data_IF_251243639472
#
_entry.id   IF_251243639472
#
_cell.length_a   1.000
_cell.length_b   1.000
_cell.length_c   1.000
_cell.angle_alpha   90.00
_cell.angle_beta   90.00
_cell.angle_gamma   90.00
#
_symmetry.space_group_name_H-M   'P 1'
#
loop_
_entity.id
_entity.type
_entity.pdbx_description
1 polymer ?
#
# COMPACT_ATOMS: atom_id res chain seq x y z
N UNK A 1 34.69 -23.29 -30.83
CA UNK A 1 34.54 -24.45 -31.62
C UNK A 1 35.66 -24.96 -31.59
N UNK A 2 35.85 -25.99 -31.31
CA UNK A 2 37.11 -26.94 -31.67
C UNK A 2 37.00 -27.65 -32.82
N UNK A 3 37.29 -27.58 -34.01
CA UNK A 3 37.12 -28.38 -35.25
C UNK A 3 37.28 -29.76 -35.40
N UNK A 4 37.25 -30.53 -34.39
CA UNK A 4 37.18 -31.67 -33.58
C UNK A 4 36.10 -32.55 -33.38
N UNK A 5 34.80 -31.80 -32.76
CA UNK A 5 34.01 -32.24 -32.22
C UNK A 5 32.67 -33.00 -33.70
N UNK A 6 32.92 -34.53 -33.90
CA UNK A 6 32.16 -35.40 -34.77
C UNK A 6 30.72 -34.94 -34.32
N UNK A 7 29.45 -35.21 -35.53
CA UNK A 7 28.09 -34.98 -35.45
C UNK A 7 27.84 -35.87 -34.17
N UNK A 8 28.40 -37.10 -34.06
CA UNK A 8 28.05 -38.09 -33.02
C UNK A 8 28.46 -37.56 -31.79
N UNK A 9 29.46 -37.39 -31.86
CA UNK A 9 29.61 -36.91 -30.23
C UNK A 9 28.90 -35.82 -29.80
N UNK A 10 28.61 -35.14 -30.37
CA UNK A 10 27.83 -33.84 -30.41
C UNK A 10 26.57 -33.97 -30.29
N UNK A 11 25.86 -35.13 -31.00
CA UNK A 11 24.29 -35.58 -30.82
C UNK A 11 24.23 -36.70 -29.35
N UNK A 12 25.47 -37.04 -29.14
CA UNK A 12 25.15 -37.96 -27.59
C UNK A 12 25.45 -37.06 -26.83
N UNK A 13 26.64 -35.73 -26.41
CA UNK A 13 26.33 -34.84 -25.59
C UNK A 13 25.16 -34.44 -25.17
N UNK A 14 24.61 -34.25 -26.52
CA UNK A 14 23.24 -33.17 -25.92
C UNK A 14 22.08 -33.99 -25.95
N UNK A 15 22.16 -35.11 -25.88
CA UNK A 15 20.84 -36.27 -25.82
C UNK A 15 20.07 -36.09 -27.14
N UNK A 16 20.58 -35.88 -28.10
CA UNK A 16 19.92 -35.40 -29.27
C UNK A 16 19.27 -36.78 -29.79
N UNK A 17 18.40 -37.32 -29.99
CA UNK A 17 17.82 -38.83 -30.89
C UNK A 17 18.28 -38.72 -32.28
N UNK A 18 18.51 -39.67 -33.23
CA UNK A 18 18.88 -39.41 -34.24
C UNK A 18 17.39 -39.66 -35.01
N UNK A 19 16.74 -39.73 -34.76
CA UNK A 19 15.21 -39.52 -35.28
C UNK A 19 15.11 -37.53 -35.38
N UNK A 20 15.15 -37.38 -34.26
CA UNK A 20 15.34 -35.54 -34.15
C UNK A 20 16.28 -34.99 -35.20
N UNK A 21 17.57 -35.76 -35.20
CA UNK A 21 18.62 -35.00 -35.80
C UNK A 21 18.03 -35.11 -37.50
N UNK A 22 17.77 -35.97 -37.84
CA UNK A 22 17.27 -36.71 -39.18
C UNK A 22 16.26 -35.76 -39.80
N UNK A 23 15.46 -35.42 -39.02
CA UNK A 23 13.76 -34.72 -39.22
C UNK A 23 14.33 -33.34 -39.25
N UNK A 24 15.09 -32.82 -38.65
CA UNK A 24 15.62 -31.38 -39.03
C UNK A 24 16.28 -31.01 -40.30
N UNK A 25 16.49 -32.14 -40.83
CA UNK A 25 17.12 -31.91 -42.26
C UNK A 25 18.17 -30.91 -42.48
N UNK A 26 18.94 -30.92 -41.57
CA UNK A 26 20.08 -29.80 -41.43
C UNK A 26 21.16 -30.51 -42.07
N UNK A 27 22.31 -29.90 -42.44
CA UNK A 27 23.20 -30.50 -42.69
C UNK A 27 24.85 -29.69 -41.62
N UNK A 28 25.09 -30.49 -41.14
CA UNK A 28 26.12 -30.68 -39.95
C UNK A 28 27.53 -29.48 -40.48
N UNK A 29 28.02 -29.19 -41.15
CA UNK A 29 28.58 -28.48 -41.88
C UNK A 29 28.37 -27.05 -41.68
N UNK A 30 27.21 -27.05 -42.18
CA UNK A 30 26.22 -25.49 -41.97
C UNK A 30 25.79 -25.11 -40.76
N UNK A 31 25.37 -25.95 -39.99
CA UNK A 31 25.66 -25.92 -38.40
C UNK A 31 26.91 -25.62 -37.10
N UNK A 32 27.95 -26.13 -37.45
CA UNK A 32 28.83 -26.03 -37.07
C UNK A 32 29.42 -24.62 -37.68
N UNK A 33 29.27 -24.52 -39.13
CA UNK A 33 30.06 -22.82 -39.48
C UNK A 33 29.08 -21.78 -38.78
N UNK A 34 27.77 -21.74 -38.24
CA UNK A 34 26.93 -20.83 -37.78
C UNK A 34 27.29 -20.45 -36.06
N UNK A 35 27.73 -21.88 -35.78
CA UNK A 35 28.42 -21.92 -34.23
C UNK A 35 30.24 -20.99 -34.41
N UNK A 36 30.33 -21.74 -35.84
CA UNK A 36 32.06 -20.81 -35.29
C UNK A 36 31.69 -19.64 -35.61
N UNK A 37 31.13 -19.11 -36.63
CA UNK A 37 30.72 -17.83 -36.44
C UNK A 37 30.38 -17.06 -35.20
N UNK A 38 29.29 -17.66 -34.16
CA UNK A 38 28.47 -17.10 -33.00
C UNK A 38 29.64 -17.06 -32.44
N UNK A 39 30.47 -17.77 -32.29
CA UNK A 39 32.05 -17.59 -31.06
C UNK A 39 32.82 -16.05 -31.46
N UNK A 40 32.75 -16.46 -32.58
CA UNK A 40 33.46 -14.85 -32.97
C UNK A 40 32.62 -13.67 -32.69
N UNK A 41 31.24 -13.85 -32.80
CA UNK A 41 30.67 -12.73 -32.31
C UNK A 41 30.06 -12.39 -30.74
N UNK A 42 30.62 -13.41 -30.20
CA UNK A 42 30.05 -13.36 -28.35
C UNK A 42 30.51 -12.04 -27.83
N UNK A 43 31.78 -11.77 -27.89
CA UNK A 43 32.05 -10.13 -27.17
C UNK A 43 31.40 -9.29 -28.16
N UNK A 44 30.76 -9.05 -28.96
CA UNK A 44 30.04 -7.81 -29.52
C UNK A 44 28.84 -7.70 -28.67
N UNK A 45 27.87 -8.72 -28.93
CA UNK A 45 26.77 -9.45 -27.98
C UNK A 45 26.73 -9.23 -26.99
N UNK A 46 27.47 -9.39 -25.73
CA UNK A 46 28.17 -9.19 -24.42
C UNK A 46 28.02 -7.56 -24.53
N UNK A 47 28.69 -6.89 -25.23
CA UNK A 47 28.90 -5.37 -25.28
C UNK A 47 27.46 -4.74 -25.50
N UNK A 48 26.51 -5.18 -26.59
CA UNK A 48 25.23 -4.90 -26.98
C UNK A 48 24.66 -5.19 -25.40
N UNK A 49 24.66 -6.26 -24.99
CA UNK A 49 23.59 -6.29 -23.84
C UNK A 49 23.96 -6.08 -22.54
N UNK A 50 25.05 -5.13 -22.02
CA UNK A 50 25.78 -4.90 -21.38
C UNK A 50 24.98 -3.13 -21.19
N UNK A 51 24.99 -2.88 -22.37
CA UNK A 51 24.33 -1.34 -23.23
C UNK A 51 23.37 -1.43 -22.21
N UNK A 52 22.25 -2.45 -23.08
CA UNK A 52 20.45 -2.42 -23.21
C UNK A 52 20.25 -3.10 -21.21
N UNK A 53 21.12 -3.81 -20.71
CA UNK A 53 21.30 -4.03 -19.14
C UNK A 53 21.40 -2.59 -18.64
N UNK A 54 22.35 -1.94 -18.71
CA UNK A 54 22.54 -0.74 -18.10
C UNK A 54 21.73 0.33 -18.68
N UNK A 55 20.84 0.75 -19.71
CA UNK A 55 19.64 1.61 -19.95
C UNK A 55 18.62 0.76 -19.12
N UNK A 56 18.31 -0.64 -18.96
CA UNK A 56 16.70 -0.99 -18.17
C UNK A 56 17.26 -0.66 -16.87
N UNK A 57 18.25 -0.86 -15.88
CA UNK A 57 18.62 -0.70 -15.05
C UNK A 57 18.10 0.95 -14.37
N UNK A 58 17.98 1.48 -15.14
CA UNK A 58 17.81 2.98 -14.71
C UNK A 58 15.84 3.25 -15.05
N UNK A 59 15.35 2.25 -15.34
CA UNK A 59 13.64 2.15 -15.50
C UNK A 59 13.17 1.88 -13.88
N UNK A 60 12.31 2.99 -13.98
CA UNK A 60 11.24 2.89 -12.11
C UNK A 60 11.01 1.45 -11.70
N UNK A 61 10.95 1.30 -10.99
CA UNK A 61 10.57 -0.56 -10.17
C UNK A 61 11.22 -1.03 -10.56
N UNK A 62 12.26 -1.13 -11.52
CA UNK A 62 13.33 -1.90 -11.48
C UNK A 62 13.95 -2.46 -10.41
N UNK A 63 14.11 -3.50 -9.84
CA UNK A 63 14.91 -4.12 -9.12
C UNK A 63 16.45 -4.11 -9.59
N UNK A 64 16.73 -5.13 -10.65
CA UNK A 64 17.78 -5.71 -10.95
C UNK A 64 17.48 -6.18 -12.53
N UNK A 65 18.90 -6.21 -13.20
CA UNK A 65 18.71 -6.61 -14.95
C UNK A 65 19.79 -7.27 -13.95
N UNK A 66 19.98 -8.80 -14.84
CA UNK A 66 20.72 -9.55 -15.75
C UNK A 66 20.73 -9.81 -16.79
N UNK A 67 21.77 -10.25 -17.58
CA UNK A 67 21.50 -10.77 -19.00
C UNK A 67 22.59 -11.65 -19.04
N UNK A 68 22.49 -12.01 -20.38
CA UNK A 68 23.54 -13.37 -20.51
C UNK A 68 23.40 -13.66 -22.39
N UNK A 69 24.35 -14.18 -22.84
CA UNK A 69 24.83 -14.21 -24.06
C UNK A 69 24.76 -15.46 -24.17
N UNK A 70 23.50 -16.09 -25.15
CA UNK A 70 23.41 -17.49 -25.80
C UNK A 70 24.73 -18.92 -26.38
N UNK A 71 24.94 -19.57 -25.03
CA UNK A 71 26.28 -20.43 -25.49
C UNK A 71 26.04 -21.03 -26.48
N UNK A 72 26.95 -21.20 -27.64
CA UNK A 72 26.96 -21.92 -28.65
C UNK A 72 26.13 -23.16 -29.17
N UNK A 73 26.65 -24.38 -27.94
CA UNK A 73 25.92 -25.54 -28.18
C UNK A 73 24.60 -25.07 -27.85
N UNK A 74 24.38 -24.73 -27.11
CA UNK A 74 22.53 -24.31 -26.69
C UNK A 74 22.16 -23.69 -28.28
N UNK A 75 22.57 -22.77 -28.72
CA UNK A 75 22.12 -22.30 -30.16
C UNK A 75 22.33 -23.51 -30.60
N UNK A 76 23.31 -24.41 -30.89
CA UNK A 76 22.88 -25.40 -32.36
C UNK A 76 22.07 -26.32 -31.71
N UNK A 77 21.89 -26.99 -30.62
CA UNK A 77 20.73 -27.65 -30.15
C UNK A 77 19.64 -26.75 -30.45
N UNK A 78 19.38 -25.37 -29.94
CA UNK A 78 18.06 -24.79 -30.18
C UNK A 78 17.44 -25.02 -31.96
N UNK A 79 18.50 -24.65 -32.82
CA UNK A 79 18.35 -24.57 -33.95
C UNK A 79 18.04 -26.18 -34.61
N UNK A 80 18.25 -27.33 -34.39
CA UNK A 80 18.05 -28.24 -34.41
C UNK A 80 16.45 -28.85 -34.08
N UNK A 81 16.26 -28.37 -32.75
CA UNK A 81 14.75 -29.20 -32.06
C UNK A 81 14.38 -28.03 -33.03
N UNK A 82 14.42 -26.93 -33.68
CA UNK A 82 13.10 -25.98 -34.78
C UNK A 82 13.42 -26.66 -35.40
N UNK A 83 14.20 -26.69 -36.06
CA UNK A 83 14.01 -27.57 -37.57
C UNK A 83 13.61 -28.89 -37.60
N UNK A 84 13.52 -29.30 -36.75
CA UNK A 84 12.43 -30.82 -36.30
C UNK A 84 11.49 -30.53 -36.12
N UNK A 85 10.79 -29.73 -35.15
CA UNK A 85 9.69 -29.27 -35.21
C UNK A 85 9.33 -28.35 -36.59
N UNK A 86 9.81 -28.84 -37.74
CA UNK A 86 8.95 -27.84 -38.92
C UNK A 86 8.66 -26.56 -38.56
N UNK A 87 9.38 -25.65 -37.86
CA UNK A 87 9.42 -24.47 -37.72
C UNK A 87 9.58 -23.12 -39.06
N UNK A 88 8.68 -22.93 -39.60
CA UNK A 88 8.83 -22.21 -41.11
C UNK A 88 10.01 -21.27 -41.29
N UNK A 89 10.61 -20.30 -39.67
CA UNK A 89 11.34 -19.59 -39.51
C UNK A 89 12.62 -19.77 -39.59
N UNK A 90 12.96 -21.21 -39.36
CA UNK A 90 14.11 -22.23 -39.30
C UNK A 90 14.38 -22.55 -40.78
N UNK A 91 13.54 -23.10 -41.75
CA UNK A 91 13.45 -23.73 -42.70
C UNK A 91 14.67 -23.56 -42.93
N UNK A 92 15.11 -22.32 -43.47
CA UNK A 92 16.49 -21.54 -44.39
C UNK A 92 17.63 -20.88 -43.21
N UNK A 93 17.61 -21.23 -42.43
CA UNK A 93 18.79 -20.94 -41.66
C UNK A 93 19.87 -21.38 -42.10
N UNK A 94 20.94 -19.86 -42.01
CA UNK A 94 22.42 -20.21 -42.54
C UNK A 94 23.13 -19.18 -41.86
N UNK A 95 24.74 -19.16 -41.85
CA UNK A 95 24.76 -18.33 -41.37
C UNK A 95 24.78 -16.49 -41.38
N UNK A 96 24.29 -16.61 -42.63
CA UNK A 96 24.18 -14.91 -43.07
C UNK A 96 23.07 -14.58 -42.49
N UNK A 97 21.60 -15.67 -41.89
CA UNK A 97 20.64 -15.00 -41.14
C UNK A 97 20.03 -15.44 -39.88
N UNK A 98 21.42 -16.61 -39.36
CA UNK A 98 20.59 -17.21 -38.03
C UNK A 98 20.36 -16.14 -37.12
N UNK A 99 21.06 -14.67 -37.31
CA UNK A 99 21.28 -14.14 -35.88
C UNK A 99 19.79 -12.93 -35.87
N UNK A 100 19.09 -12.96 -36.85
CA UNK A 100 17.60 -12.79 -37.49
C UNK A 100 16.63 -13.68 -36.83
N UNK A 101 16.90 -14.79 -37.17
CA UNK A 101 15.96 -16.22 -36.86
C UNK A 101 15.86 -16.21 -35.60
N UNK A 102 16.99 -16.15 -34.63
CA UNK A 102 17.12 -16.35 -33.24
C UNK A 102 17.23 -15.14 -32.41
N UNK A 103 16.18 -14.75 -32.06
CA UNK A 103 15.67 -13.26 -31.54
C UNK A 103 16.49 -13.27 -30.13
N UNK A 104 16.48 -14.40 -29.47
CA UNK A 104 17.12 -15.14 -27.93
C UNK A 104 18.29 -15.00 -27.81
N UNK A 105 19.38 -14.23 -29.37
CA UNK A 105 21.32 -14.47 -28.31
C UNK A 105 21.29 -13.73 -27.54
N UNK A 106 21.31 -12.24 -27.35
CA UNK A 106 20.74 -11.74 -25.92
C UNK A 106 19.61 -11.97 -25.25
N UNK A 107 19.79 -12.49 -23.66
CA UNK A 107 18.50 -12.64 -22.90
C UNK A 107 19.14 -11.77 -22.20
N UNK A 108 18.10 -10.88 -22.20
CA UNK A 108 18.15 -9.50 -20.48
C UNK A 108 16.59 -10.31 -19.42
N UNK A 109 17.21 -10.30 -18.49
CA UNK A 109 16.65 -10.60 -17.20
C UNK A 109 16.40 -9.57 -16.53
N UNK A 110 14.51 -8.42 -16.61
CA UNK A 110 14.49 -7.96 -15.74
C UNK A 110 14.03 -7.85 -14.57
N UNK A 111 14.07 -8.00 -13.20
CA UNK A 111 13.69 -8.20 -12.14
C UNK A 111 12.64 -7.25 -11.38
N UNK A 112 11.79 -7.31 -11.16
CA UNK A 112 11.14 -6.59 -10.37
C UNK A 112 10.17 -6.73 -8.74
N UNK A 113 9.98 -6.85 -7.77
CA UNK A 113 9.85 -7.13 -6.95
C UNK A 113 8.52 -7.57 -6.19
N UNK A 114 7.54 -6.79 -7.05
CA UNK A 114 5.89 -6.92 -6.86
C UNK A 114 5.34 -7.16 -8.22
N UNK A 115 4.32 -7.75 -7.86
CA UNK A 115 3.43 -7.92 -9.58
C UNK A 115 2.64 -6.49 -10.10
N UNK A 116 2.16 -6.02 -9.33
CA UNK A 116 1.60 -4.83 -9.63
C UNK A 116 2.77 -3.72 -10.22
N UNK A 117 4.04 -4.03 -10.20
CA UNK A 117 4.62 -2.82 -10.64
C UNK A 117 4.77 -3.49 -12.03
N UNK A 118 4.52 -4.28 -12.39
CA UNK A 118 4.94 -4.95 -14.20
C UNK A 118 4.58 -3.60 -15.07
N UNK A 119 3.15 -3.12 -14.86
CA UNK A 119 2.75 -2.23 -16.09
C UNK A 119 3.65 -1.12 -15.70
N UNK A 120 4.34 -0.54 -14.75
CA UNK A 120 5.51 0.85 -15.07
C UNK A 120 6.72 0.20 -15.61
N UNK A 121 6.70 -0.57 -15.34
CA UNK A 121 8.21 -1.63 -16.25
C UNK A 121 7.40 -2.10 -17.81
N UNK A 122 6.60 -2.37 -17.90
CA UNK A 122 6.09 -2.68 -19.49
C UNK A 122 5.93 -1.14 -20.12
N UNK A 123 5.79 -0.28 -19.47
CA UNK A 123 5.95 1.23 -20.12
C UNK A 123 6.75 1.87 -20.31
N UNK A 124 7.35 1.65 -19.38
CA UNK A 124 9.26 1.69 -19.83
C UNK A 124 9.85 1.15 -20.84
N UNK A 125 9.81 0.07 -21.14
CA UNK A 125 9.71 -0.90 -22.14
C UNK A 125 9.42 -0.36 -23.32
N UNK A 126 8.17 -0.17 -23.47
CA UNK A 126 7.69 -0.05 -24.52
C UNK A 126 7.81 1.83 -24.87
N UNK A 127 8.54 2.38 -24.09
CA UNK A 127 8.34 3.76 -24.29
C UNK A 127 10.24 4.08 -24.78
N UNK A 128 11.09 3.12 -24.48
CA UNK A 128 12.48 3.22 -24.87
C UNK A 128 12.66 2.22 -26.02
N UNK A 129 12.31 1.12 -26.21
CA UNK A 129 12.49 0.40 -27.53
C UNK A 129 11.28 0.25 -28.34
N UNK A 130 11.65 -0.41 -29.31
CA UNK A 130 10.74 -1.03 -30.24
C UNK A 130 10.58 -2.06 -30.47
N UNK A 131 9.26 -2.94 -30.84
CA UNK A 131 8.83 -4.26 -30.13
C UNK A 131 9.13 -5.03 -31.72
N UNK A 132 9.69 -6.41 -31.64
CA UNK A 132 9.67 -6.84 -32.87
C UNK A 132 8.29 -8.10 -32.98
N UNK A 133 7.78 -8.55 -32.20
CA UNK A 133 7.12 -9.27 -31.86
C UNK A 133 5.92 -8.44 -31.11
N UNK A 134 4.54 -9.24 -31.05
CA UNK A 134 4.01 -9.08 -29.73
C UNK A 134 4.49 -9.60 -28.26
N UNK A 135 4.49 -8.85 -27.10
CA UNK A 135 4.68 -9.49 -26.18
C UNK A 135 3.76 -10.69 -25.43
N UNK A 136 4.63 -11.32 -25.35
CA UNK A 136 4.00 -12.74 -24.55
C UNK A 136 3.44 -12.71 -23.03
N UNK A 137 2.42 -13.24 -22.41
CA UNK A 137 2.89 -13.22 -20.83
C UNK A 137 2.53 -14.35 -20.84
N UNK A 138 3.25 -15.42 -19.96
CA UNK A 138 3.27 -16.59 -19.89
C UNK A 138 2.48 -16.90 -17.99
N UNK A 139 1.25 -17.72 -18.23
CA UNK A 139 0.81 -17.91 -16.96
C UNK A 139 1.01 -19.40 -16.57
N UNK A 140 0.34 -19.82 -15.25
CA UNK A 140 -0.16 -20.96 -15.46
C UNK A 140 -1.63 -21.03 -14.86
N UNK A 141 -1.98 -22.59 -14.88
CA UNK A 141 -3.38 -22.65 -15.11
C UNK A 141 -3.57 -22.54 -12.96
N UNK A 142 -4.88 -22.02 -12.62
CA UNK A 142 -4.81 -21.01 -11.23
C UNK A 142 -4.50 -20.45 -10.76
N UNK A 143 -4.18 -19.46 -11.73
CA UNK A 143 -3.89 -18.29 -11.40
C UNK A 143 -5.12 -16.97 -11.20
N UNK A 144 -4.56 -16.14 -10.90
CA UNK A 144 -5.89 -15.17 -10.64
C UNK A 144 -6.16 -14.49 -11.93
N UNK A 145 -7.88 -15.02 -12.69
CA UNK A 145 -7.96 -14.48 -13.19
C UNK A 145 -8.28 -12.54 -13.83
N UNK A 146 -8.40 -12.22 -12.07
CA UNK A 146 -8.22 -10.68 -13.26
C UNK A 146 -7.16 -9.93 -13.25
N UNK A 147 -6.11 -11.00 -12.99
CA UNK A 147 -5.10 -9.96 -13.37
C UNK A 147 -4.30 -10.66 -14.17
N UNK A 148 -4.81 -11.93 -14.82
CA UNK A 148 -4.87 -12.25 -16.43
C UNK A 148 -5.86 -11.10 -17.43
N UNK A 149 -7.17 -10.74 -17.02
CA UNK A 149 -8.18 -9.84 -17.73
C UNK A 149 -6.97 -8.59 -17.80
N UNK A 150 -6.22 -8.23 -17.15
CA UNK A 150 -5.33 -6.84 -17.39
C UNK A 150 -4.57 -6.75 -18.84
N UNK A 151 -4.07 -8.07 -19.38
CA UNK A 151 -3.21 -8.72 -19.97
C UNK A 151 -3.95 -8.83 -21.42
N UNK A 152 -5.41 -8.80 -20.97
CA UNK A 152 -6.53 -9.14 -22.39
C UNK A 152 -6.27 -7.66 -23.51
N UNK A 153 -5.42 -7.36 -23.98
CA UNK A 153 -5.24 -6.15 -24.81
C UNK A 153 -4.69 -6.60 -26.30
N UNK A 154 -4.82 -5.83 -27.08
CA UNK A 154 -3.79 -6.42 -28.57
C UNK A 154 -2.51 -6.48 -28.07
N UNK A 155 -2.03 -5.60 -26.98
CA UNK A 155 -0.83 -5.44 -26.75
C UNK A 155 0.47 -7.20 -26.23
N UNK A 156 -0.48 -7.44 -25.92
CA UNK A 156 0.16 -8.88 -25.48
C UNK A 156 -0.65 -10.08 -25.76
N UNK A 157 -0.06 -10.89 -25.84
CA UNK A 157 -0.46 -12.65 -26.14
C UNK A 157 -0.53 -13.25 -24.93
N UNK A 158 -1.82 -14.37 -24.83
CA UNK A 158 -1.29 -14.99 -23.07
C UNK A 158 -1.59 -16.43 -23.50
N UNK A 159 -0.26 -16.75 -22.94
CA UNK A 159 0.31 -18.28 -23.19
C UNK A 159 -0.13 -19.30 -21.86
N UNK A 160 -0.83 -20.59 -21.54
CA UNK A 160 -0.57 -21.03 -20.68
C UNK A 160 0.91 -22.08 -20.20
N UNK A 161 1.93 -21.87 -19.37
CA UNK A 161 2.57 -22.17 -19.92
C UNK A 161 2.85 -24.30 -18.68
N UNK A 162 2.74 -25.27 -19.27
CA UNK A 162 2.40 -26.85 -18.79
C UNK A 162 3.18 -26.68 -17.38
N UNK A 163 4.39 -26.32 -17.33
CA UNK A 163 5.40 -26.46 -15.74
C UNK A 163 5.20 -25.49 -14.96
N UNK A 164 4.33 -24.26 -15.08
CA UNK A 164 3.79 -23.35 -13.94
C UNK A 164 4.40 -22.11 -14.11
N UNK A 165 5.39 -22.28 -15.04
CA UNK A 165 6.11 -20.87 -15.67
C UNK A 165 6.02 -19.71 -15.98
N UNK A 166 6.06 -18.38 -15.35
CA UNK A 166 5.56 -17.39 -15.49
C UNK A 166 6.39 -16.40 -15.63
N UNK A 167 6.51 -15.28 -16.47
CA UNK A 167 7.49 -14.32 -16.83
C UNK A 167 6.82 -13.94 -18.49
N UNK A 168 7.00 -12.35 -18.62
CA UNK A 168 6.42 -11.52 -19.71
C UNK A 168 7.90 -11.78 -20.57
N UNK A 169 7.88 -12.10 -21.88
CA UNK A 169 8.62 -11.98 -23.24
C UNK A 169 8.22 -10.51 -23.84
N UNK A 170 9.96 -10.06 -24.01
CA UNK A 170 9.49 -8.87 -24.77
C UNK A 170 10.41 -9.63 -25.81
N UNK A 171 10.52 -8.98 -27.35
CA UNK A 171 11.13 -9.49 -28.40
C UNK A 171 11.85 -7.70 -28.97
N UNK A 172 12.61 -7.48 -28.64
CA UNK A 172 13.06 -5.77 -29.03
C UNK A 172 13.90 -5.81 -29.92
N UNK A 173 14.15 -5.26 -30.96
CA UNK A 173 14.80 -5.03 -32.22
C UNK A 173 15.56 -3.30 -32.07
N UNK A 174 16.86 -3.33 -31.98
CA UNK A 174 17.48 -2.40 -32.32
C UNK A 174 19.21 -2.32 -32.89
N UNK A 175 19.30 -1.15 -33.20
CA UNK A 175 20.47 -0.95 -34.43
C UNK A 175 21.71 -0.08 -33.39
N UNK A 176 23.02 -0.76 -33.17
CA UNK A 176 24.22 -0.47 -32.33
C UNK A 176 24.78 -0.63 -33.78
N UNK A 177 25.95 0.56 -33.83
CA UNK A 177 26.75 1.05 -35.04
C UNK A 177 26.21 0.72 -36.37
N UNK A 178 25.24 0.69 -36.60
CA UNK A 178 24.61 0.57 -38.14
C UNK A 178 24.23 -1.86 -38.03
N UNK A 179 24.31 -2.05 -37.16
CA UNK A 179 24.28 -3.44 -37.57
C UNK A 179 23.03 -3.60 -36.61
N UNK A 180 21.97 -4.30 -37.09
CA UNK A 180 20.58 -4.49 -36.51
C UNK A 180 20.95 -5.90 -35.37
N UNK A 181 20.10 -5.92 -34.33
CA UNK A 181 20.16 -7.08 -33.30
C UNK A 181 18.92 -6.84 -33.02
N UNK A 182 18.56 -8.52 -32.63
CA UNK A 182 17.40 -8.75 -31.42
C UNK A 182 18.38 -9.13 -30.05
N UNK A 183 17.12 -8.69 -29.01
CA UNK A 183 17.60 -8.77 -27.56
C UNK A 183 16.10 -9.71 -27.10
N UNK A 184 15.94 -10.43 -26.27
CA UNK A 184 14.64 -10.99 -25.50
C UNK A 184 14.93 -10.43 -24.31
N UNK A 185 13.81 -9.55 -23.77
CA UNK A 185 13.69 -9.13 -22.32
C UNK A 185 12.63 -10.59 -21.33
N UNK A 186 13.10 -10.86 -20.91
CA UNK A 186 12.48 -11.36 -19.77
C UNK A 186 11.72 -10.40 -18.27
N UNK A 187 10.90 -9.79 -18.29
CA UNK A 187 10.42 -9.73 -16.98
C UNK A 187 9.83 -10.95 -15.93
N UNK A 188 10.06 -10.47 -14.77
CA UNK A 188 9.61 -11.67 -13.73
C UNK A 188 9.80 -11.02 -12.19
N UNK A 189 9.34 -11.42 -12.03
CA UNK A 189 9.70 -11.13 -9.89
C UNK A 189 10.75 -11.87 -9.87
N UNK A 190 11.21 -11.23 -8.11
CA UNK A 190 12.29 -11.65 -7.93
C UNK A 190 12.01 -13.42 -7.45
N UNK A 191 10.44 -13.49 -6.88
CA UNK A 191 10.32 -15.14 -6.36
C UNK A 191 10.43 -16.04 -8.12
N UNK A 192 9.75 -15.65 -8.79
CA UNK A 192 9.75 -15.98 -10.51
C UNK A 192 10.96 -16.24 -10.74
N UNK A 193 11.97 -15.31 -10.65
CA UNK A 193 13.32 -16.05 -11.14
C UNK A 193 14.22 -17.02 -10.41
N UNK A 194 14.04 -16.44 -9.10
CA UNK A 194 14.41 -17.76 -7.85
C UNK A 194 14.00 -18.84 -8.02
N UNK A 195 12.98 -19.19 -8.92
CA UNK A 195 12.30 -20.28 -8.81
C UNK A 195 12.67 -20.75 -10.38
N UNK A 196 12.38 -19.93 -11.29
CA UNK A 196 12.98 -20.19 -12.88
C UNK A 196 14.63 -20.78 -12.74
N UNK A 197 15.44 -20.39 -11.96
CA UNK A 197 16.46 -20.48 -11.75
C UNK A 197 16.88 -22.25 -11.62
N UNK A 198 16.28 -22.21 -10.41
CA UNK A 198 16.27 -23.31 -9.88
C UNK A 198 15.76 -24.45 -10.76
N UNK A 199 15.05 -23.74 -11.20
CA UNK A 199 14.00 -25.46 -12.16
C UNK A 199 15.31 -25.27 -13.61
N UNK A 200 15.79 -24.50 -14.17
CA UNK A 200 16.45 -24.57 -15.14
C UNK A 200 18.00 -25.34 -14.81
N UNK A 201 18.58 -24.81 -13.19
CA UNK A 201 19.60 -25.84 -13.26
C UNK A 201 19.11 -27.41 -12.84
N UNK A 202 18.00 -27.64 -12.56
CA UNK A 202 17.65 -29.00 -12.18
C UNK A 202 17.53 -29.84 -13.51
N UNK A 203 16.68 -29.44 -13.97
CA UNK A 203 15.91 -30.10 -15.59
C UNK A 203 17.52 -30.00 -16.73
N UNK A 204 17.96 -28.98 -16.45
CA UNK A 204 18.66 -28.29 -17.44
C UNK A 204 20.60 -29.45 -17.06
N UNK A 205 21.32 -30.27 -18.50
CA UNK A 205 20.53 -30.44 -19.73
C UNK A 205 19.86 -31.56 -20.17
N UNK A 206 19.76 -32.51 -19.28
CA UNK A 206 19.40 -33.81 -19.74
C UNK A 206 17.44 -33.78 -19.60
N UNK A 207 16.98 -32.69 -19.48
CA UNK A 207 15.40 -32.83 -18.73
C UNK A 207 15.32 -34.31 -17.98
N UNK A 208 15.31 -33.96 -16.52
CA UNK A 208 15.03 -35.34 -15.67
C UNK A 208 13.45 -35.44 -15.89
N UNK A 209 13.26 -36.41 -16.07
CA UNK A 209 11.77 -36.89 -16.36
C UNK A 209 11.53 -37.30 -15.16
N UNK A 210 12.26 -37.56 -13.83
CA UNK A 210 11.99 -38.08 -12.38
C UNK A 210 10.59 -37.51 -12.02
N UNK A 211 9.56 -37.84 -12.00
CA UNK A 211 8.64 -37.54 -11.32
C UNK A 211 8.56 -36.69 -9.69
N UNK A 212 9.33 -37.43 -8.94
CA UNK A 212 9.64 -36.77 -7.66
C UNK A 212 10.10 -35.48 -7.95
N UNK A 213 10.98 -35.32 -8.53
CA UNK A 213 11.70 -33.83 -9.09
C UNK A 213 10.66 -32.85 -9.74
N UNK A 214 9.78 -33.35 -10.78
CA UNK A 214 8.64 -32.87 -11.15
C UNK A 214 7.62 -31.95 -10.11
N UNK A 215 7.45 -32.88 -9.33
CA UNK A 215 6.40 -32.97 -7.69
C UNK A 215 7.06 -31.42 -7.22
N UNK A 216 8.13 -31.81 -6.72
CA UNK A 216 9.14 -30.76 -5.67
C UNK A 216 8.94 -29.03 -6.66
N UNK A 217 9.88 -29.75 -8.01
CA UNK A 217 9.46 -28.68 -8.34
C UNK A 217 8.21 -27.55 -8.50
N UNK A 218 6.89 -28.33 -8.82
CA UNK A 218 5.88 -27.66 -8.98
C UNK A 218 5.08 -27.06 -7.60
N UNK A 219 5.76 -27.77 -6.66
CA UNK A 219 5.80 -27.25 -4.74
C UNK A 219 6.41 -26.40 -4.80
N UNK A 220 7.76 -26.22 -5.39
CA UNK A 220 8.37 -24.58 -5.50
C UNK A 220 8.30 -23.71 -6.13
N UNK A 221 7.58 -24.23 -7.28
CA UNK A 221 6.56 -22.97 -8.05
C UNK A 221 5.21 -22.50 -7.72
N UNK A 222 4.67 -23.05 -6.74
CA UNK A 222 3.50 -22.69 -5.83
C UNK A 222 3.74 -21.74 -4.63
N UNK A 223 4.83 -22.05 -4.23
CA UNK A 223 5.45 -21.34 -3.03
C UNK A 223 5.95 -20.53 -3.52
N UNK A 224 6.64 -20.27 -4.46
CA UNK A 224 7.03 -18.57 -5.23
C UNK A 224 5.95 -17.86 -5.66
N UNK A 225 5.04 -18.07 -6.21
CA UNK A 225 3.71 -17.50 -6.67
C UNK A 225 2.54 -17.31 -4.95
N UNK A 226 3.16 -17.93 -4.01
CA UNK A 226 1.69 -17.48 -2.99
C UNK A 226 3.45 -16.51 -1.95
N UNK A 227 4.38 -16.55 -2.40
CA UNK A 227 5.26 -14.92 -2.00
C UNK A 227 4.95 -14.32 -2.30
N UNK A 228 5.14 -14.23 -4.08
CA UNK A 228 4.53 -12.59 -4.85
C UNK A 228 3.04 -11.91 -4.13
N UNK A 229 2.44 -13.21 -3.71
CA UNK A 229 0.74 -12.95 -3.27
C UNK A 229 0.84 -12.12 -1.97
N UNK A 230 1.47 -12.66 -1.00
CA UNK A 230 2.10 -12.03 0.04
C UNK A 230 2.89 -10.63 -0.04
N UNK A 231 3.74 -10.79 -0.61
CA UNK A 231 4.40 -9.44 -0.94
C UNK A 231 3.71 -8.61 -1.42
N UNK A 232 2.42 -8.35 -2.52
CA UNK A 232 1.78 -7.47 -2.77
C UNK A 232 0.75 -7.22 -1.14
N UNK A 233 0.49 -8.19 -0.75
CA UNK A 233 -0.26 -7.86 0.23
C UNK A 233 0.11 -7.01 1.49
N UNK A 234 1.53 -7.53 1.82
CA UNK A 234 2.03 -6.56 2.59
C UNK A 234 2.52 -5.21 2.92
N UNK A 235 2.66 -4.95 1.28
CA UNK A 235 3.11 -3.58 0.54
C UNK A 235 1.66 -2.94 0.89
N UNK A 236 0.14 -3.84 0.41
CA UNK A 236 -0.83 -2.85 0.67
C UNK A 236 -1.14 -2.11 2.17
N UNK A 237 -0.94 -3.52 2.91
CA UNK A 237 -1.20 -3.20 4.89
C UNK A 237 -0.48 -1.83 4.71
N UNK A 238 0.77 -1.72 4.35
CA UNK A 238 1.37 -0.78 5.02
C UNK A 238 1.32 0.63 4.20
N UNK A 239 0.57 0.52 3.06
CA UNK A 239 0.30 1.89 2.60
C UNK A 239 -1.29 1.97 3.49
N UNK A 240 -2.13 0.87 4.02
CA UNK A 240 -3.05 1.41 5.05
C UNK A 240 -3.19 1.97 5.64
N UNK A 241 -2.12 1.47 6.85
CA UNK A 241 -1.39 2.12 8.03
C UNK A 241 -0.87 3.56 8.02
N UNK A 242 -0.29 3.77 6.69
CA UNK A 242 0.23 5.06 6.65
C UNK A 242 -0.93 6.08 6.68
N UNK A 243 -2.01 5.51 5.63
CA UNK A 243 -2.81 6.59 5.32
C UNK A 243 -3.67 6.83 7.08
N UNK A 244 -4.15 5.80 7.38
CA UNK A 244 -4.63 5.29 8.71
C UNK A 244 -3.93 7.00 10.15
N UNK A 245 -2.57 6.65 9.88
CA UNK A 245 -1.79 7.23 10.40
C UNK A 245 -1.53 8.74 10.11
N UNK A 246 -1.85 9.08 8.96
CA UNK A 246 -2.15 10.64 7.97
C UNK A 246 -3.31 10.98 8.55
N UNK A 247 -4.58 10.46 8.73
CA UNK A 247 -5.68 10.57 9.08
C UNK A 247 -5.52 10.67 10.81
N UNK A 248 -5.30 9.93 11.10
CA UNK A 248 -5.15 10.60 12.68
C UNK A 248 -4.18 11.92 13.10
N UNK A 249 -3.20 11.83 12.58
CA UNK A 249 -2.08 13.22 12.64
C UNK A 249 -3.27 14.26 12.30
N UNK A 250 -3.56 14.45 11.20
CA UNK A 250 -4.73 15.25 11.05
C UNK A 250 -5.77 15.48 11.69
N UNK A 251 -6.39 14.78 11.96
CA UNK A 251 -7.75 14.70 12.79
C UNK A 251 -7.27 15.09 14.15
N UNK A 252 -6.09 15.03 15.08
CA UNK A 252 -5.49 15.37 15.96
C UNK A 252 -4.53 16.54 16.13
N UNK A 253 -4.74 17.30 14.84
CA UNK A 253 -4.17 18.72 14.43
C UNK A 253 -5.38 19.64 14.48
N UNK A 254 -6.28 19.15 14.11
CA UNK A 254 -7.66 19.95 14.11
C UNK A 254 -8.38 19.99 14.97
N UNK A 255 -7.96 18.93 16.31
CA UNK A 255 -8.62 18.74 17.56
C UNK A 255 -7.96 19.77 18.16
N UNK A 256 -6.27 19.84 18.13
CA UNK A 256 -5.22 21.02 19.07
C UNK A 256 -6.08 22.41 18.29
N UNK A 257 -6.03 22.34 16.79
CA UNK A 257 -6.28 23.77 16.39
C UNK A 257 -7.59 24.40 17.11
N UNK A 258 -8.52 23.58 17.27
CA UNK A 258 -9.65 23.67 18.08
C UNK A 258 -9.84 23.81 19.43
N UNK A 259 -8.87 23.18 20.11
CA UNK A 259 -8.88 23.52 21.47
C UNK A 259 -8.26 24.96 21.86
N UNK A 260 -7.13 25.35 21.12
CA UNK A 260 -6.85 26.68 21.06
C UNK A 260 -7.49 27.81 20.78
N UNK A 261 -8.79 27.74 20.13
CA UNK A 261 -9.70 28.55 19.71
C UNK A 261 -10.64 28.69 20.66
N UNK A 262 -10.90 27.29 21.39
CA UNK A 262 -11.46 27.31 23.04
C UNK A 262 -10.85 27.96 23.96
N UNK A 263 -9.55 27.75 24.22
CA UNK A 263 -9.01 28.25 25.29
C UNK A 263 -9.06 29.69 24.93
N UNK A 264 -8.64 30.70 23.80
CA UNK A 264 -8.84 32.02 23.24
C UNK A 264 -10.09 32.16 24.09
N UNK A 265 -11.24 31.36 23.35
CA UNK A 265 -12.74 32.01 23.59
C UNK A 265 -12.68 32.27 25.40
N UNK A 266 -12.39 30.91 25.87
CA UNK A 266 -12.61 31.14 27.67
C UNK A 266 -12.02 32.44 28.10
N UNK A 267 -10.61 32.89 28.03
CA UNK A 267 -9.79 34.07 28.41
C UNK A 267 -10.45 34.67 27.79
N UNK A 268 -10.92 35.30 26.94
CA UNK A 268 -11.55 36.56 26.46
C UNK A 268 -13.05 36.35 27.38
N UNK A 269 -13.42 35.69 27.41
CA UNK A 269 -15.18 35.36 28.29
C UNK A 269 -14.61 35.65 29.59
N UNK A 270 -13.33 35.34 30.37
CA UNK A 270 -12.91 35.43 31.49
C UNK A 270 -12.72 37.34 31.42
N UNK A 271 -12.35 37.89 30.01
CA UNK A 271 -11.71 38.93 30.44
C UNK A 271 -12.85 39.95 30.37
N UNK A 272 -14.13 39.70 29.97
CA UNK A 272 -15.39 40.10 29.86
C UNK A 272 -16.08 40.16 31.31
N UNK A 273 -15.82 39.35 31.61
CA UNK A 273 -16.28 38.77 33.15
C UNK A 273 -16.10 40.03 34.47
N UNK A 274 -14.69 40.19 34.32
CA UNK A 274 -13.98 40.75 35.26
C UNK A 274 -14.56 42.70 35.03
N UNK A 275 -14.39 42.95 33.44
CA UNK A 275 -15.16 44.09 33.03
C UNK A 275 -16.22 44.51 33.53
N UNK A 276 -17.37 43.21 33.50
CA UNK A 276 -18.03 42.97 33.98
C UNK A 276 -18.82 43.61 35.30
N UNK A 277 -18.04 42.72 36.08
CA UNK A 277 -17.89 42.64 37.71
C UNK A 277 -17.24 44.15 38.03
N UNK A 278 -16.28 44.59 37.39
CA UNK A 278 -15.81 46.41 37.89
C UNK A 278 -17.34 47.47 37.04
N UNK A 279 -17.68 47.54 36.09
CA UNK A 279 -18.34 48.02 35.98
C UNK A 279 -20.09 47.63 37.19
N UNK A 280 -20.54 46.65 37.33
CA UNK A 280 -21.24 46.20 38.47
C UNK A 280 -21.00 46.77 39.56
N UNK A 281 -19.81 46.79 39.90
CA UNK A 281 -19.29 47.89 41.49
C UNK A 281 -19.53 49.29 41.23
N UNK A 282 -18.98 49.59 39.93
CA UNK A 282 -19.73 51.16 39.88
C UNK A 282 -20.92 51.57 39.48
N UNK A 283 -21.60 50.65 39.12
CA UNK A 283 -23.09 50.63 39.14
C UNK A 283 -23.82 50.61 40.75
N UNK A 284 -23.01 49.93 41.59
CA UNK A 284 -23.45 49.79 43.13
C UNK A 284 -23.10 51.00 43.45
N UNK A 285 -22.13 51.80 43.30
CA UNK A 285 -21.48 52.85 44.21
C UNK A 285 -22.01 54.18 43.52
N UNK A 286 -22.38 53.85 42.48
CA UNK A 286 -23.35 54.99 41.79
C UNK A 286 -24.83 55.40 42.65
N UNK A 287 -25.70 54.28 42.43
CA UNK A 287 -26.33 53.47 43.16
C UNK A 287 -26.54 54.30 44.98
N UNK A 288 -25.58 54.33 45.12
CA UNK A 288 -24.81 54.14 46.89
C UNK A 288 -25.22 55.91 47.12
N UNK A 289 -24.34 56.84 45.77
CA UNK A 289 -24.18 58.04 45.71
C UNK A 289 -25.45 58.98 45.56
N UNK A 290 -26.02 57.73 44.51
CA UNK A 290 -27.98 58.61 44.39
C UNK A 290 -28.87 58.48 45.59
N UNK A 291 -28.40 57.65 46.31
CA UNK A 291 -28.99 57.36 47.45
C UNK A 291 -28.88 58.05 48.71
N UNK A 292 -27.77 58.91 48.73
CA UNK A 292 -26.84 59.71 49.33
C UNK A 292 -27.72 61.23 49.52
N UNK A 293 -27.29 61.61 47.83
CA UNK A 293 -27.67 62.73 47.59
C UNK A 293 -29.05 63.06 47.27
N UNK A 294 -30.22 61.49 47.69
CA UNK A 294 -31.49 61.92 47.57
C UNK A 294 -32.07 62.19 48.88
N UNK A 295 -31.19 61.69 50.05
CA UNK A 295 -31.07 61.64 51.18
C UNK A 295 -31.36 63.28 52.09
N UNK A 296 -29.67 64.07 51.02
CA UNK A 296 -29.57 65.29 51.32
C UNK A 296 -30.78 66.10 50.80
N UNK A 297 -31.31 65.70 49.61
CA UNK A 297 -32.20 66.55 48.86
C UNK A 297 -33.18 66.30 49.88
N UNK A 298 -33.57 65.52 50.30
CA UNK A 298 -35.08 65.19 51.58
C UNK A 298 -34.56 65.93 52.82
N UNK A 299 -33.30 66.55 53.00
CA UNK A 299 -32.81 67.25 54.54
C UNK A 299 -32.94 68.82 53.87
N UNK A 300 -32.42 68.85 52.63
CA UNK A 300 -32.58 70.51 52.23
C UNK A 300 -34.04 70.96 51.74
N UNK A 301 -34.57 70.15 51.67
CA UNK A 301 -36.57 70.41 51.52
C UNK A 301 -36.70 70.23 52.50
N UNK A 302 -36.49 69.55 53.72
CA UNK A 302 -37.14 69.74 55.08
C UNK A 302 -36.68 71.19 55.58
N UNK A 303 -35.26 71.54 55.45
CA UNK A 303 -34.79 73.11 55.90
C UNK A 303 -35.63 73.85 54.78
N UNK A 304 -35.88 74.09 53.87
CA UNK A 304 -36.63 74.83 52.89
C UNK A 304 -38.01 75.04 53.57
N UNK A 305 -38.59 73.87 53.41
CA UNK A 305 -40.20 74.02 54.09
C UNK A 305 -40.45 74.56 55.58
N UNK A 306 -39.04 74.13 56.77
CA UNK A 306 -39.42 75.08 57.71
C UNK A 306 -38.87 76.68 57.54
N UNK A 307 -38.05 77.24 56.45
CA UNK A 307 -37.49 78.44 56.08
C UNK A 307 -39.15 79.20 56.11
N UNK A 308 -39.96 78.42 55.16
CA UNK A 308 -41.11 78.67 54.20
C UNK A 308 -42.49 78.81 55.29
N UNK A 309 -41.91 78.23 56.24
CA UNK A 309 -43.41 77.65 57.11
C UNK A 309 -43.05 78.88 58.27
N UNK A 310 -41.80 79.60 58.81
CA UNK A 310 -41.13 80.66 59.46
C UNK A 310 -41.70 81.71 59.08
N UNK A 311 -41.36 81.73 57.65
CA UNK A 311 -41.79 83.71 57.42
C UNK A 311 -43.44 83.59 57.03
N UNK A 312 -44.14 82.50 56.77
CA UNK A 312 -45.73 82.82 56.52
C UNK A 312 -46.43 83.24 58.05
N UNK A 313 -45.26 82.57 59.09
CA UNK A 313 -46.30 82.92 60.12
C UNK A 313 -45.80 84.59 60.65
N UNK A 314 -44.95 84.81 60.24
CA UNK A 314 -44.26 86.15 60.60
C UNK A 314 -44.90 87.54 59.70
N UNK A 315 -45.37 87.22 58.56
CA UNK A 315 -46.36 88.37 57.61
C UNK A 315 -47.72 88.10 57.63
N UNK A 316 -48.75 86.89 58.39
CA UNK A 316 -49.30 86.64 58.64
C UNK A 316 -50.01 87.38 59.67
N UNK A 317 -49.31 87.68 60.67
CA UNK A 317 -50.06 89.02 62.01
C UNK A 317 -49.73 90.14 62.51
N UNK A 318 -50.12 90.81 60.45
CA UNK A 318 -49.55 92.30 60.55
C UNK A 318 -51.09 92.73 59.64
N UNK A 319 -51.48 92.40 59.18
CA UNK A 319 -52.30 92.60 57.69
C UNK A 319 -53.80 91.37 57.68
N UNK A 320 -54.82 91.22 58.80
CA UNK A 320 -56.05 91.59 58.65
C UNK A 320 -56.90 91.52 59.57
N UNK A 321 -56.99 92.76 60.51
CA UNK A 321 -58.09 93.08 61.36
C UNK A 321 -59.27 94.11 60.21
N UNK A 322 -60.53 93.03 60.14
CA UNK A 322 -61.19 94.36 59.37
C UNK A 322 -61.31 94.27 58.10
N UNK A 323 -62.69 92.96 57.59
CA UNK A 323 -63.54 93.01 56.46
C UNK A 323 -64.47 92.12 56.59
N UNK A 324 -65.53 92.09 57.06
CA UNK A 324 -66.64 91.08 57.02
C UNK A 324 -66.70 90.96 55.70
N UNK A 325 -67.12 89.35 54.94
CA UNK A 325 -68.56 89.99 54.31
C UNK A 325 -68.97 88.31 54.48
N UNK A 326 -70.19 87.93 53.96
CA UNK A 326 -70.97 86.62 54.20
C UNK A 326 -71.12 85.95 53.34
N UNK A 327 -71.96 84.99 53.92
CA UNK A 327 -73.04 83.62 52.45
C UNK A 327 -71.98 82.65 51.84
N UNK A 328 -72.24 81.82 51.60
CA UNK A 328 -72.64 81.04 50.46
C UNK A 328 -72.92 79.43 50.54
N UNK A 329 -73.44 78.65 51.28
CA UNK A 329 -73.40 77.10 50.55
C UNK A 329 -74.17 77.24 49.34
N UNK A 330 -73.21 76.42 48.55
CA UNK A 330 -73.76 74.83 47.65
C UNK A 330 -72.54 74.73 46.15
N UNK A 331 -72.43 73.26 46.33
CA UNK A 331 -72.39 72.33 45.17
C UNK A 331 -71.81 72.74 43.61
N UNK A 332 -70.80 72.00 43.03
CA UNK A 332 -71.03 71.80 41.95
C UNK A 332 -69.96 72.57 40.78
N UNK A 333 -69.23 71.62 39.90
CA UNK A 333 -69.37 70.20 39.10
C UNK A 333 -68.01 70.28 38.58
N UNK A 334 -67.50 68.80 37.99
CA UNK A 334 -66.78 68.10 36.85
C UNK A 334 -65.72 69.06 36.68
N UNK A 335 -63.92 68.10 36.38
CA UNK A 335 -64.41 67.32 35.43
C UNK A 335 -63.04 66.51 35.49
N UNK A 336 -62.96 65.47 35.56
CA UNK A 336 -62.10 64.07 34.81
C UNK A 336 -61.48 63.17 35.94
N UNK A 337 -61.65 62.17 36.23
CA UNK A 337 -61.09 61.27 36.49
C UNK A 337 -61.43 59.89 35.29
N UNK A 338 -60.72 58.86 35.67
CA UNK A 338 -59.65 58.04 35.33
C UNK A 338 -60.04 56.82 34.16
N UNK A 339 -58.89 55.94 34.55
CA UNK A 339 -59.28 54.57 34.61
C UNK A 339 -58.28 53.67 33.67
N UNK A 340 -57.31 52.77 33.82
CA UNK A 340 -57.24 51.53 33.35
C UNK A 340 -57.38 50.55 32.34
N UNK A 341 -56.37 49.64 31.85
CA UNK A 341 -56.57 48.87 31.14
C UNK A 341 -57.37 48.16 30.32
N UNK A 342 -57.48 47.57 29.30
CA UNK A 342 -57.52 46.08 28.19
C UNK A 342 -57.21 46.14 27.00
N UNK A 343 -56.89 44.76 26.86
CA UNK A 343 -55.86 44.35 25.34
C UNK A 343 -56.83 44.38 24.40
N UNK A 344 -55.89 44.37 23.41
CA UNK A 344 -56.08 43.87 22.00
C UNK A 344 -55.31 44.39 20.48
N UNK A 345 -54.54 43.46 20.59
CA UNK A 345 -53.94 42.80 18.86
C UNK A 345 -53.57 43.67 18.23
N UNK A 346 -52.34 43.80 17.08
CA UNK A 346 -52.43 42.55 16.42
C UNK A 346 -50.48 41.48 15.92
N UNK A 347 -50.84 40.67 15.40
CA UNK A 347 -49.70 39.84 15.11
C UNK A 347 -48.76 39.81 14.13
N UNK A 348 -47.53 39.68 13.92
CA UNK A 348 -46.81 38.33 13.38
C UNK A 348 -45.53 38.14 13.62
N UNK A 349 -44.43 37.01 13.70
CA UNK A 349 -44.30 36.06 13.02
C UNK A 349 -43.43 34.88 13.95
N UNK A 350 -44.03 33.72 14.67
CA UNK A 350 -43.07 32.56 14.91
C UNK A 350 -41.40 32.43 15.00
N UNK A 351 -40.80 31.63 15.45
CA UNK A 351 -41.03 30.05 16.10
C UNK A 351 -40.00 29.74 17.48
N UNK A 352 -40.96 28.67 18.40
CA UNK A 352 -39.75 27.64 18.84
C UNK A 352 -38.79 27.88 19.80
N UNK A 353 -38.68 28.25 20.96
CA UNK A 353 -38.57 26.01 22.04
C UNK A 353 -36.83 25.98 21.83
N UNK A 354 -36.26 24.72 23.12
CA UNK A 354 -36.84 24.90 24.51
C UNK A 354 -35.66 24.08 25.14
N UNK A 355 -35.32 24.59 26.23
CA UNK A 355 -35.50 23.73 27.36
C UNK A 355 -35.01 22.02 27.52
N UNK A 356 -33.35 22.50 28.33
CA UNK A 356 -33.20 21.27 29.74
C UNK A 356 -32.03 21.35 30.07
N UNK A 357 -31.39 21.83 31.02
CA UNK A 357 -29.98 21.86 31.24
C UNK A 357 -30.65 21.36 32.67
N UNK A 358 -30.31 19.64 32.73
CA UNK A 358 -29.91 19.54 33.91
C UNK A 358 -28.71 18.28 34.33
N UNK A 359 -27.42 18.31 34.90
CA UNK A 359 -26.42 17.72 34.97
C UNK A 359 -26.30 16.29 35.47
N UNK A 360 -24.80 15.61 34.92
CA UNK A 360 -24.56 14.89 36.21
C UNK A 360 -22.92 14.64 34.92
N UNK A 361 -21.89 14.26 35.66
CA UNK A 361 -20.57 14.46 34.80
C UNK A 361 -20.36 12.29 34.81
N UNK A 362 -20.44 12.28 33.74
CA UNK A 362 -20.12 10.64 33.29
C UNK A 362 -18.54 10.79 33.82
N UNK A 363 -18.13 9.73 34.44
CA UNK A 363 -16.94 9.16 34.83
C UNK A 363 -15.96 9.00 33.68
N UNK A 364 -15.37 9.49 33.23
CA UNK A 364 -14.20 8.74 32.17
C UNK A 364 -13.42 7.29 32.47
N UNK A 365 -13.74 6.35 32.64
CA UNK A 365 -13.21 4.77 33.12
C UNK A 365 -11.87 4.92 31.82
N UNK A 366 -11.43 5.26 32.18
CA UNK A 366 -9.36 4.80 31.62
C UNK A 366 -9.62 3.37 31.65
N UNK A 367 -10.02 2.44 30.41
CA UNK A 367 -9.95 1.15 30.22
C UNK A 367 -8.85 1.21 29.05
N UNK A 368 -7.64 0.49 29.71
CA UNK A 368 -6.49 0.38 28.88
C UNK A 368 -7.05 -1.00 28.06
N UNK A 369 -7.50 -1.07 26.97
CA UNK A 369 -7.50 -2.39 26.20
C UNK A 369 -5.51 -2.64 26.05
N UNK A 370 -5.31 -3.96 26.52
CA UNK A 370 -4.29 -4.30 26.44
C UNK A 370 -4.76 -5.49 25.23
N UNK A 371 -4.16 -5.24 24.11
CA UNK A 371 -4.02 -5.93 22.82
C UNK A 371 -3.21 -6.96 23.27
N UNK A 372 -3.49 -8.33 23.38
CA UNK A 372 -2.51 -9.29 23.35
C UNK A 372 -2.36 -10.02 22.31
N UNK A 373 -1.02 -10.07 22.52
CA UNK A 373 -0.50 -10.45 20.65
C UNK A 373 -0.16 -12.04 21.17
N UNK A 374 -0.65 -12.86 21.08
CA UNK A 374 0.26 -14.38 21.37
C UNK A 374 1.26 -14.54 20.23
N UNK A 375 2.66 -13.95 20.73
CA UNK A 375 4.00 -14.63 20.64
C UNK A 375 4.57 -13.94 21.42
N UNK A 376 4.93 -13.82 22.57
CA UNK A 376 6.13 -13.38 23.25
C UNK A 376 6.59 -14.53 23.51
N UNK A 377 8.18 -14.90 23.11
CA UNK A 377 8.77 -15.57 22.95
C UNK A 377 9.46 -15.83 25.03
N UNK A 378 9.21 -16.77 25.41
CA UNK A 378 10.13 -17.10 26.21
C UNK A 378 11.90 -17.58 26.17
N UNK A 379 12.49 -17.45 26.80
CA UNK A 379 13.92 -17.36 26.88
C UNK A 379 14.46 -19.04 26.82
N UNK A 380 14.91 -19.73 26.06
CA UNK A 380 15.60 -20.86 26.25
C UNK A 380 16.25 -20.57 27.64
N UNK A 381 16.01 -21.56 28.58
CA UNK A 381 16.69 -22.21 29.57
C UNK A 381 16.97 -23.62 29.42
N UNK A 382 18.57 -24.13 29.31
CA UNK A 382 19.18 -25.14 29.75
C UNK A 382 18.65 -25.85 30.63
N UNK A 383 18.08 -27.54 30.59
CA UNK A 383 18.44 -28.60 30.78
C UNK A 383 17.63 -29.81 30.63
N UNK A 384 18.97 -30.92 29.95
CA UNK A 384 18.36 -32.40 30.18
C UNK A 384 18.59 -32.49 31.28
N UNK A 385 17.40 -34.20 32.18
CA UNK A 385 17.71 -35.51 31.05
C UNK A 385 16.60 -36.00 30.84
N UNK A 386 16.47 -36.82 30.27
CA UNK A 386 16.02 -38.34 30.46
C UNK A 386 15.03 -38.98 31.51
N UNK A 387 13.91 -39.15 31.15
CA UNK A 387 12.84 -39.92 32.08
C UNK A 387 12.21 -41.14 30.93
N UNK A 388 12.26 -42.65 31.28
CA UNK A 388 11.49 -43.59 30.67
C UNK A 388 10.25 -43.58 31.72
N UNK A 389 9.12 -44.25 30.53
CA UNK A 389 7.61 -45.43 31.33
C UNK A 389 6.63 -45.08 30.76
N UNK A 390 6.05 -46.01 29.37
CA UNK A 390 4.91 -47.18 30.14
C UNK A 390 3.78 -46.92 29.80
N UNK A 391 3.09 -47.18 28.74
CA UNK A 391 2.04 -48.68 29.36
C UNK A 391 1.07 -48.14 28.72
N UNK A 392 -0.43 -48.92 28.11
CA UNK A 392 -0.44 -50.65 27.86
C UNK A 392 -1.65 -50.60 26.64
N UNK A 393 -1.01 -51.27 25.87
CA UNK A 393 -2.11 -52.76 25.29
C UNK A 393 -3.69 -52.27 24.69
N UNK A 394 -3.89 -52.65 23.89
CA UNK A 394 -4.47 -53.97 23.28
C UNK A 394 -4.89 -54.50 21.98
N UNK A 395 -4.82 -55.36 21.43
CA UNK A 395 -4.37 -55.98 19.98
C UNK A 395 -5.54 -56.51 19.44
N UNK A 396 -5.34 -56.85 18.25
CA UNK A 396 -5.41 -58.55 17.22
C UNK A 396 -4.81 -58.62 16.22
N UNK A 397 -3.84 -59.63 15.82
CA UNK A 397 -3.63 -60.27 15.33
C UNK A 397 -3.47 -60.69 13.62
N UNK A 398 -1.83 -60.65 13.33
CA UNK A 398 -1.20 -61.94 12.34
C UNK A 398 -2.15 -62.37 11.20
N UNK A 399 -1.17 -62.36 10.26
CA UNK A 399 -0.56 -63.59 9.80
C UNK A 399 0.88 -63.22 9.17
N UNK A 400 2.37 -63.81 9.87
CA UNK A 400 3.33 -63.35 8.91
C UNK A 400 3.99 -64.83 8.06
N UNK A 401 4.63 -64.88 7.07
CA UNK A 401 5.53 -66.04 6.62
C UNK A 401 6.36 -64.95 5.58
N UNK A 402 7.53 -65.12 4.90
CA UNK A 402 8.83 -65.65 5.65
C UNK A 402 9.80 -64.91 5.72
N UNK A 403 10.84 -64.71 6.49
CA UNK A 403 12.41 -64.37 6.60
C UNK A 403 13.16 -65.17 5.70
N UNK A 404 14.45 -64.07 5.80
CA UNK A 404 15.56 -64.61 5.02
C UNK A 404 16.31 -64.64 3.98
N UNK A 405 16.63 -63.38 3.22
CA UNK A 405 18.33 -63.70 2.84
C UNK A 405 18.90 -62.41 2.68
N UNK A 406 20.25 -62.67 2.96
CA UNK A 406 21.68 -62.22 2.74
C UNK A 406 21.50 -60.44 3.13
N UNK A 407 22.63 -60.50 4.14
CA UNK A 407 23.40 -59.32 4.75
C UNK A 407 24.73 -59.79 3.67
N UNK A 408 25.21 -58.99 3.00
CA UNK A 408 26.70 -58.54 2.91
C UNK A 408 26.89 -57.92 1.92
N UNK A 409 28.15 -56.64 2.66
CA UNK A 409 28.97 -55.55 1.83
C UNK A 409 29.43 -54.92 2.42
N UNK A 410 29.49 -54.33 3.57
CA UNK A 410 30.48 -53.31 3.89
C UNK A 410 32.12 -52.44 3.18
N UNK A 411 32.30 -52.07 2.79
CA UNK A 411 33.39 -51.13 2.59
C UNK A 411 33.83 -51.31 1.02
N UNK A 412 33.63 -49.75 0.74
CA UNK A 412 34.98 -49.28 0.53
C UNK A 412 34.84 -47.69 1.14
N UNK A 413 35.82 -47.20 1.26
CA UNK A 413 35.97 -45.72 1.89
C UNK A 413 36.49 -45.01 0.47
N UNK A 414 36.06 -44.18 0.08
CA UNK A 414 36.79 -42.81 -0.88
C UNK A 414 35.88 -41.54 -0.79
N UNK A 415 36.09 -41.15 0.70
CA UNK A 415 35.92 -39.25 0.72
C UNK A 415 37.08 -38.53 0.09
N UNK A 416 36.85 -38.00 -1.37
CA UNK A 416 37.51 -37.40 -1.58
C UNK A 416 36.95 -35.96 -2.12
N UNK A 417 37.18 -35.10 -1.32
CA UNK A 417 37.17 -33.59 -0.85
C UNK A 417 37.61 -32.96 -2.39
N UNK A 418 36.89 -32.08 -2.93
CA UNK A 418 37.33 -31.12 -4.20
C UNK A 418 36.39 -29.51 -3.89
N UNK A 419 36.72 -28.46 -3.77
CA UNK A 419 35.16 -27.42 -3.38
C UNK A 419 35.20 -26.71 -5.12
N UNK A 420 33.96 -26.41 -4.57
CA UNK A 420 33.55 -25.11 -5.84
C UNK A 420 32.03 -26.04 -6.52
#
# INVERSE_FOLDING_TARGET
MNSKITLGDFLLRNNILREEWLESKLNWDTLLNIGMHHETQISTLEDHAKILANAIQKFALVHSVKWRVKNTEHLLVKIIRKCAKNEPKYSAISVANYAEIVMDLIGIRVIHLFKSDFFNVDQSIRNHFSLSETAITYYREGDDKNYLENFKTPNFELKIHPVGYRSIHYVIKETVLKKLFFAEIQVRTIFEEGWSEIDHKIRYPNHTDNKYLQYFLAMFNRMAGSADEMGEFVKGLEAEFTRQKQEIDEASKAQNSTLEKVERMVEELQKHKEKNAKSNKQVENLQAEIKKLRGEQNLSIAISNNFYTGQISEVGKSIRTGINFDHGLHNAHNISKPLFEIAGRSESVITASRLISTGLPATVSTTTNKINFPWESTPLTTANPFVRTSGLLNPVITTATDLEHITNLTNSDKFGKKPW
#
